data_IF_848030961162
#
_entry.id   IF_848030961162
#
_cell.length_a   1.000
_cell.length_b   1.000
_cell.length_c   1.000
_cell.angle_alpha   90.00
_cell.angle_beta   90.00
_cell.angle_gamma   90.00
#
_symmetry.space_group_name_H-M   'P 1'
#
loop_
_entity.id
_entity.type
_entity.pdbx_description
1 polymer ?
#
# COMPACT_ATOMS: atom_id res chain seq x y z
N UNK A 1 15.99 17.02 -17.95
CA UNK A 1 15.47 16.19 -16.88
C UNK A 1 14.26 16.65 -16.41
N UNK A 2 12.93 16.09 -16.83
CA UNK A 2 11.56 16.34 -16.01
C UNK A 2 11.73 15.85 -14.84
N UNK A 3 11.07 16.89 -14.05
CA UNK A 3 10.60 16.54 -12.44
C UNK A 3 9.29 15.95 -13.04
N UNK A 4 9.63 15.04 -11.89
CA UNK A 4 8.52 13.80 -11.47
C UNK A 4 7.42 14.55 -10.79
N UNK A 5 6.03 14.44 -11.18
CA UNK A 5 5.11 15.35 -10.94
C UNK A 5 4.63 14.90 -9.21
N UNK A 6 3.71 15.20 -8.71
CA UNK A 6 3.99 14.85 -7.15
C UNK A 6 3.35 13.27 -7.51
N UNK A 7 3.78 12.67 -6.57
CA UNK A 7 3.16 11.08 -6.36
C UNK A 7 2.32 11.01 -5.13
N UNK A 8 1.11 10.43 -5.37
CA UNK A 8 -0.05 10.21 -4.61
C UNK A 8 -0.06 8.76 -3.55
N UNK A 9 0.16 9.02 -2.46
CA UNK A 9 0.17 8.42 -1.39
C UNK A 9 -0.80 7.40 -1.36
N UNK A 10 -1.19 6.17 -0.90
CA UNK A 10 -2.25 5.32 -0.62
C UNK A 10 -1.95 4.96 1.25
N UNK A 11 -2.89 5.33 1.95
CA UNK A 11 -2.98 5.25 3.35
C UNK A 11 -4.24 3.95 3.75
N UNK A 12 -4.07 3.30 4.37
CA UNK A 12 -4.99 2.30 4.82
C UNK A 12 -5.31 2.33 6.27
N UNK A 13 -5.94 2.32 6.89
CA UNK A 13 -6.57 2.74 8.07
C UNK A 13 -7.31 1.26 8.97
N UNK A 14 -6.30 0.35 9.31
CA UNK A 14 -6.57 -0.87 9.77
C UNK A 14 -6.17 -1.04 11.47
N UNK A 15 -5.87 -0.15 12.34
CA UNK A 15 -5.75 -0.10 13.40
C UNK A 15 -6.96 -0.78 14.19
N UNK A 16 -7.93 -0.84 13.97
CA UNK A 16 -9.57 -0.58 14.63
C UNK A 16 -9.87 -2.06 15.10
N UNK A 17 -10.04 -2.31 16.56
CA UNK A 17 -10.58 -3.47 17.34
C UNK A 17 -11.47 -3.69 16.58
N UNK A 18 -12.42 -3.87 15.32
CA UNK A 18 -13.74 -4.36 15.22
C UNK A 18 -14.58 -5.04 16.18
N UNK A 19 -14.70 -4.49 17.27
CA UNK A 19 -15.66 -4.64 18.50
C UNK A 19 -16.86 -5.77 18.04
N UNK A 20 -17.79 -5.41 16.91
CA UNK A 20 -18.78 -5.68 17.15
C UNK A 20 -18.70 -6.55 16.16
N UNK A 21 -17.84 -7.28 15.15
CA UNK A 21 -17.39 -8.34 14.28
C UNK A 21 -16.83 -9.50 15.00
N UNK A 22 -16.40 -8.94 16.39
CA UNK A 22 -15.39 -9.93 17.22
C UNK A 22 -14.19 -10.99 16.79
N UNK A 23 -14.06 -10.11 15.40
CA UNK A 23 -12.15 -10.39 14.40
C UNK A 23 -12.48 -9.29 14.23
N UNK A 24 -10.83 -9.20 13.42
CA UNK A 24 -10.31 -7.97 12.68
C UNK A 24 -10.72 -7.95 11.27
N UNK A 25 -11.58 -7.07 11.41
CA UNK A 25 -12.00 -6.39 10.30
C UNK A 25 -11.48 -6.47 8.58
N UNK A 26 -10.01 -6.79 8.67
CA UNK A 26 -8.65 -6.06 8.19
C UNK A 26 -8.48 -7.48 7.45
N UNK A 27 -8.61 -8.45 8.29
CA UNK A 27 -8.32 -9.87 7.87
C UNK A 27 -9.82 -10.84 7.26
N UNK A 28 -10.67 -10.05 7.07
CA UNK A 28 -12.24 -10.78 6.78
C UNK A 28 -11.72 -11.76 5.01
N UNK A 29 -11.58 -12.81 4.87
CA UNK A 29 -11.92 -13.25 3.86
C UNK A 29 -12.87 -12.66 2.66
N UNK A 30 -12.62 -12.05 1.29
CA UNK A 30 -13.65 -12.06 0.64
C UNK A 30 -12.77 -12.38 -0.70
N UNK A 31 -13.20 -13.49 -1.32
CA UNK A 31 -13.01 -14.65 -2.41
C UNK A 31 -11.71 -15.14 -2.40
N UNK A 32 -11.11 -15.61 -1.34
CA UNK A 32 -9.70 -15.91 -1.19
C UNK A 32 -8.61 -15.08 -0.74
N UNK A 33 -9.01 -13.61 -0.73
CA UNK A 33 -8.17 -12.60 -0.09
C UNK A 33 -8.79 -12.01 0.98
N UNK A 34 -7.77 -11.28 1.75
CA UNK A 34 -8.30 -10.73 2.90
C UNK A 34 -8.58 -9.23 2.43
N UNK A 35 -9.74 -8.36 3.08
CA UNK A 35 -10.07 -7.02 3.26
C UNK A 35 -8.89 -6.22 2.82
N UNK A 36 -7.71 -6.37 3.94
CA UNK A 36 -6.49 -5.51 3.99
C UNK A 36 -5.83 -5.92 2.58
N UNK A 37 -5.66 -7.14 1.84
CA UNK A 37 -5.02 -7.60 0.75
C UNK A 37 -5.91 -6.75 -0.51
N UNK A 38 -7.36 -7.06 -0.54
CA UNK A 38 -7.93 -6.37 -1.38
C UNK A 38 -7.95 -4.10 -1.32
N UNK A 39 -7.60 -4.04 -0.05
CA UNK A 39 -6.96 -2.71 -0.36
C UNK A 39 -6.03 -2.34 -0.70
N UNK A 40 -5.00 -2.84 -0.68
CA UNK A 40 -3.47 -2.86 -1.39
C UNK A 40 -3.85 -2.88 -2.39
N UNK A 41 -4.05 -3.67 -3.11
CA UNK A 41 -4.24 -4.00 -4.59
C UNK A 41 -4.90 -2.92 -5.13
N UNK A 42 -6.12 -2.13 -4.78
CA UNK A 42 -6.60 -1.15 -5.31
C UNK A 42 -5.59 -0.30 -5.03
N UNK A 43 -5.18 0.48 -4.20
CA UNK A 43 -3.95 1.11 -4.41
C UNK A 43 -3.17 1.27 -5.29
N UNK A 44 -2.32 0.14 -5.28
CA UNK A 44 -1.57 -0.38 -6.47
C UNK A 44 -1.97 -0.08 -8.02
N UNK A 45 -3.36 -0.74 -8.64
CA UNK A 45 -4.03 -0.37 -9.54
C UNK A 45 -3.92 1.12 -9.73
N UNK A 46 -4.21 1.96 -8.97
CA UNK A 46 -4.48 3.62 -8.60
C UNK A 46 -2.97 4.63 -8.39
N UNK A 47 -2.09 3.33 -8.77
CA UNK A 47 -0.45 3.75 -8.37
C UNK A 47 -0.27 4.55 -7.73
N UNK A 48 -0.96 4.26 -6.68
CA UNK A 48 -0.63 4.95 -5.48
C UNK A 48 0.72 4.47 -4.68
N UNK A 49 1.76 5.41 -4.43
CA UNK A 49 3.13 5.13 -3.94
C UNK A 49 3.61 6.03 -2.98
N UNK A 50 3.94 6.23 -1.24
CA UNK A 50 4.28 4.77 -0.69
C UNK A 50 2.54 4.47 -0.60
N UNK A 51 2.38 3.10 -0.05
CA UNK A 51 1.21 2.44 0.18
C UNK A 51 1.63 2.10 1.72
N UNK A 52 1.15 2.71 2.58
CA UNK A 52 1.09 2.42 4.30
C UNK A 52 -0.24 1.74 5.07
N UNK A 53 -0.20 0.92 5.78
CA UNK A 53 -0.66 -0.08 6.50
C UNK A 53 -1.00 0.33 8.10
N UNK A 54 -1.78 1.41 8.36
CA UNK A 54 -1.76 1.77 9.98
C UNK A 54 -2.14 0.63 10.54
N UNK A 55 -1.46 -0.28 11.48
CA UNK A 55 -1.92 -1.50 12.29
C UNK A 55 -2.02 -0.72 13.81
N UNK A 56 -3.15 -1.43 15.01
CA UNK A 56 -3.13 -1.12 16.27
C UNK A 56 -3.23 -2.39 17.16
N UNK A 57 -4.76 -2.05 17.28
CA UNK A 57 -5.70 -3.37 18.09
C UNK A 57 -4.89 -5.06 17.94
N UNK A 58 -4.53 -5.46 16.64
CA UNK A 58 -4.18 -6.19 16.08
C UNK A 58 -3.18 -6.56 15.85
N UNK A 59 -2.85 -7.31 15.49
CA UNK A 59 -0.93 -7.45 15.12
C UNK A 59 -1.08 -8.13 13.36
N UNK A 60 -1.27 -7.28 12.73
CA UNK A 60 -1.49 -7.51 11.08
C UNK A 60 -0.91 -7.77 10.32
N UNK A 61 0.66 -7.48 11.07
CA UNK A 61 1.83 -7.89 10.08
C UNK A 61 1.93 -8.84 10.03
N UNK A 62 1.73 -9.69 11.04
CA UNK A 62 1.84 -10.85 10.80
C UNK A 62 1.38 -11.71 9.43
N UNK A 63 0.10 -10.96 8.85
CA UNK A 63 -0.41 -11.51 7.01
C UNK A 63 0.34 -10.69 6.19
N UNK A 64 2.14 -10.18 6.40
CA UNK A 64 2.40 -9.31 5.34
C UNK A 64 2.63 -9.47 4.27
N UNK A 65 2.97 -11.36 3.78
CA UNK A 65 3.32 -12.15 3.34
C UNK A 65 1.89 -11.84 1.96
N UNK A 66 0.81 -11.52 2.24
CA UNK A 66 0.04 -11.71 1.39
C UNK A 66 0.33 -10.28 0.47
N UNK A 67 0.29 -9.19 1.65
CA UNK A 67 -0.01 -7.41 1.12
C UNK A 67 1.57 -7.45 -0.30
N UNK A 68 2.80 -8.29 0.01
CA UNK A 68 3.81 -7.73 -0.82
C UNK A 68 4.87 -6.41 -0.69
N UNK A 69 4.84 -5.49 -0.50
CA UNK A 69 6.04 -4.58 -0.35
C UNK A 69 4.95 -3.34 -0.50
N UNK A 70 4.58 -3.06 1.51
CA UNK A 70 4.04 -2.08 2.06
C UNK A 70 4.29 -1.43 3.01
N UNK A 71 4.71 -0.09 3.27
CA UNK A 71 5.36 0.70 4.52
C UNK A 71 4.20 0.36 5.46
N UNK A 72 4.43 0.60 6.87
CA UNK A 72 3.33 0.17 8.23
C UNK A 72 3.88 0.77 9.44
N UNK A 73 3.04 1.37 10.08
CA UNK A 73 2.74 2.12 10.82
C UNK A 73 1.67 1.40 12.34
N UNK A 74 2.48 1.37 13.48
CA UNK A 74 1.51 1.19 14.34
C UNK A 74 0.92 2.25 15.15
N UNK A 75 -0.37 2.61 15.25
CA UNK A 75 -0.92 3.09 16.18
C UNK A 75 -1.46 2.68 17.65
N UNK A 76 -0.64 3.14 18.57
CA UNK A 76 -0.76 2.47 20.07
C UNK A 76 -1.99 3.01 20.21
N UNK A 77 -2.13 4.31 20.15
CA UNK A 77 -3.53 5.03 20.53
C UNK A 77 -4.73 4.93 19.61
N UNK A 78 -4.85 3.97 19.22
CA UNK A 78 -6.37 3.25 18.01
C UNK A 78 -7.52 3.85 19.19
N UNK A 79 -7.56 4.10 20.50
CA UNK A 79 -8.60 3.90 21.10
C UNK A 79 -9.23 4.86 21.22
N UNK A 80 -8.51 6.11 20.83
CA UNK A 80 -8.56 7.65 20.49
C UNK A 80 -9.89 7.76 19.46
N UNK A 81 -9.63 6.78 18.45
CA UNK A 81 -10.53 6.44 17.05
C UNK A 81 -10.18 6.55 16.18
N UNK A 82 -10.32 6.94 14.57
CA UNK A 82 -10.23 6.81 13.37
C UNK A 82 -9.18 7.89 13.46
N UNK A 83 -9.10 8.84 13.55
CA UNK A 83 -8.23 10.51 13.41
C UNK A 83 -6.58 10.12 13.74
N UNK A 84 -6.89 9.75 15.39
CA UNK A 84 -5.30 9.35 15.33
C UNK A 84 -4.50 8.70 14.45
N UNK A 85 -5.45 6.93 14.29
CA UNK A 85 -4.30 6.50 12.71
C UNK A 85 -4.32 7.19 12.22
N UNK A 86 -4.95 8.12 11.40
CA UNK A 86 -4.82 9.21 9.81
C UNK A 86 -3.75 9.72 10.22
N UNK A 87 -3.35 10.76 11.53
CA UNK A 87 -2.38 11.44 11.96
C UNK A 87 -1.10 10.51 12.04
N UNK A 88 -1.04 8.78 12.81
CA UNK A 88 -0.17 8.29 12.89
C UNK A 88 0.53 8.09 11.21
N UNK A 89 -0.43 8.06 10.21
CA UNK A 89 0.17 7.07 8.96
C UNK A 89 0.26 8.64 8.28
N UNK A 90 -0.17 9.38 8.14
CA UNK A 90 0.23 10.20 7.57
C UNK A 90 1.89 11.14 7.93
N UNK A 91 1.95 10.59 9.64
CA UNK A 91 3.27 11.01 10.26
C UNK A 91 4.19 9.63 9.55
N UNK A 92 4.05 9.16 8.99
CA UNK A 92 5.10 8.11 8.48
C UNK A 92 5.40 8.05 7.62
N UNK A 93 7.09 8.37 7.68
CA UNK A 93 8.04 8.29 7.19
C UNK A 93 8.45 7.36 6.23
N UNK A 94 8.18 6.77 4.79
CA UNK A 94 8.27 5.56 4.23
C UNK A 94 10.05 5.22 3.98
N UNK A 95 10.02 3.88 3.90
CA UNK A 95 11.56 3.82 3.37
C UNK A 95 12.19 4.54 2.45
N UNK A 96 13.54 4.92 2.52
CA UNK A 96 13.80 5.42 1.25
C UNK A 96 13.74 4.58 0.01
N UNK A 97 13.46 5.39 -1.05
CA UNK A 97 13.12 4.71 -2.09
C UNK A 97 14.27 4.35 -2.61
N UNK A 98 14.17 2.86 -2.89
CA UNK A 98 15.50 2.58 -3.65
C UNK A 98 15.14 2.67 -4.73
N UNK A 99 16.10 3.31 -5.95
CA UNK A 99 15.75 3.84 -7.12
C UNK A 99 15.13 2.41 -7.85
N UNK A 100 14.00 3.19 -8.77
CA UNK A 100 13.06 2.96 -10.14
C UNK A 100 13.67 2.25 -10.75
N UNK A 101 14.71 1.36 -10.92
CA UNK A 101 14.93 0.94 -12.15
C UNK A 101 14.05 1.62 -13.19
N UNK A 102 13.98 2.85 -14.07
CA UNK A 102 12.91 2.74 -15.23
C UNK A 102 13.03 1.81 -15.59
N UNK A 103 11.84 0.69 -15.95
CA UNK A 103 11.49 -0.20 -16.60
C UNK A 103 11.16 0.68 -18.27
N UNK A 104 12.03 1.13 -19.51
CA UNK A 104 12.09 1.19 -20.24
C UNK A 104 11.18 0.36 -20.93
N UNK A 105 9.92 1.25 -21.55
CA UNK A 105 8.88 0.38 -22.30
C UNK A 105 9.83 0.43 -23.30
N UNK A 106 10.30 -1.08 -23.67
CA UNK A 106 10.55 -1.05 -25.15
C UNK A 106 9.65 -0.38 -26.39
N UNK A 107 9.72 0.56 -26.82
CA UNK A 107 9.05 0.73 -28.25
C UNK A 107 9.53 -0.20 -29.32
N UNK A 108 8.72 -0.19 -30.69
CA UNK A 108 8.23 -1.27 -31.37
C UNK A 108 9.74 -0.71 -32.33
N UNK A 109 10.27 -1.96 -32.30
CA UNK A 109 11.26 -2.03 -33.20
C UNK A 109 11.02 -1.89 -34.73
N UNK A 110 11.79 -0.73 -35.01
CA UNK A 110 11.47 -0.33 -36.00
C UNK A 110 13.10 -0.38 -36.74
N UNK A 111 13.49 -0.80 -37.93
CA UNK A 111 14.32 -0.47 -38.98
C UNK A 111 14.24 -1.85 -39.65
N UNK A 112 13.55 -1.70 -40.86
CA UNK A 112 13.41 -2.21 -42.28
C UNK A 112 14.62 -1.73 -42.36
N UNK A 113 15.27 -3.03 -43.23
CA UNK A 113 16.56 -2.76 -44.59
C UNK A 113 16.62 -4.03 -45.51
N UNK A 114 15.60 -3.42 -46.43
CA UNK A 114 16.19 -4.31 -48.00
C UNK A 114 17.42 -3.76 -47.82
N UNK A 115 18.12 -4.68 -48.38
CA UNK A 115 19.32 -5.13 -49.84
C UNK A 115 19.77 -6.24 -50.38
N UNK A 116 19.09 -6.53 -51.32
CA UNK A 116 19.87 -8.04 -52.01
C UNK A 116 19.34 -8.70 -52.07
#
# INVERSE_FOLDING_TARGET
MRASGPSIGGLILAAGESRRMGRPKALLDYGGRSFLAWGVALLRDAQCEPIIVVEGAHPLRSHADELGEVDWARNVDWQLGPLSSLRRGRAHRGRPRQGRARRELGGPGGADSSAR
#
